data_IF_264504134560
#
_entry.id   IF_264504134560
#
_cell.length_a   1.000
_cell.length_b   1.000
_cell.length_c   1.000
_cell.angle_alpha   90.00
_cell.angle_beta   90.00
_cell.angle_gamma   90.00
#
_symmetry.space_group_name_H-M   'P 1'
#
loop_
_entity.id
_entity.type
_entity.pdbx_description
1 polymer ?
#
# COMPACT_ATOMS: atom_id res chain seq x y z
N UNK A 1 8.20 16.89 -12.48
CA UNK A 1 8.49 15.56 -12.12
C UNK A 1 7.67 16.24 -10.23
N UNK A 2 8.35 17.34 -9.56
CA UNK A 2 7.90 17.39 -8.20
C UNK A 2 6.47 17.01 -8.46
N UNK A 3 5.67 17.06 -9.01
CA UNK A 3 4.13 17.77 -8.89
C UNK A 3 3.17 16.01 -9.28
N UNK A 4 4.24 14.85 -9.04
CA UNK A 4 3.26 13.52 -9.58
C UNK A 4 3.77 13.21 -7.63
N UNK A 5 2.19 13.83 -7.44
CA UNK A 5 1.90 13.28 -5.95
C UNK A 5 2.27 11.71 -5.90
N UNK A 6 1.30 11.10 -6.44
CA UNK A 6 1.18 9.51 -6.41
C UNK A 6 2.81 8.68 -6.20
N UNK A 7 4.13 9.11 -6.29
CA UNK A 7 5.03 8.83 -6.26
C UNK A 7 5.98 9.58 -5.95
N UNK A 8 5.86 10.77 -5.24
CA UNK A 8 6.84 11.24 -3.99
C UNK A 8 7.39 10.30 -3.78
N UNK A 9 8.84 10.33 -3.59
CA UNK A 9 9.04 9.62 -2.23
C UNK A 9 8.90 10.42 -1.02
N UNK A 10 7.65 9.55 -0.35
CA UNK A 10 8.31 9.08 1.19
C UNK A 10 8.95 7.66 0.95
N UNK A 11 10.68 8.65 0.84
CA UNK A 11 11.85 7.78 1.25
C UNK A 11 11.03 7.56 2.79
N UNK A 12 11.34 6.23 2.85
CA UNK A 12 12.38 6.02 4.17
C UNK A 12 12.77 6.74 4.29
N UNK A 13 12.53 8.03 5.18
CA UNK A 13 13.70 8.79 5.84
C UNK A 13 15.02 8.17 6.36
N UNK A 14 15.67 7.74 4.83
CA UNK A 14 16.69 7.54 5.66
C UNK A 14 17.84 8.41 6.09
N UNK A 15 17.24 8.13 7.39
CA UNK A 15 17.77 9.23 8.51
C UNK A 15 19.53 9.10 9.26
N UNK A 16 19.80 7.92 8.33
CA UNK A 16 20.65 6.99 7.88
C UNK A 16 22.07 6.71 6.90
N UNK A 17 21.32 7.93 5.74
CA UNK A 17 22.07 8.09 4.79
C UNK A 17 22.34 9.04 3.96
N UNK A 18 22.42 10.19 5.12
CA UNK A 18 22.55 12.23 4.97
C UNK A 18 23.78 12.38 4.49
N UNK A 19 24.27 11.30 3.26
CA UNK A 19 25.84 11.63 2.40
C UNK A 19 26.38 11.06 1.05
N UNK A 20 24.81 9.99 0.49
CA UNK A 20 25.36 9.90 -0.98
C UNK A 20 24.51 10.28 -1.55
N UNK A 21 24.20 11.87 -1.56
CA UNK A 21 23.86 12.47 -2.73
C UNK A 21 24.46 11.94 -4.11
N UNK A 22 23.50 11.87 -5.46
CA UNK A 22 24.14 11.31 -6.83
C UNK A 22 25.14 12.54 -7.32
N UNK A 23 26.23 12.68 -6.86
CA UNK A 23 26.35 14.13 -7.64
C UNK A 23 26.05 14.05 -9.02
N UNK A 24 25.49 15.39 -9.74
CA UNK A 24 24.74 15.28 -10.60
C UNK A 24 25.65 15.66 -12.41
N UNK A 25 26.90 14.57 -12.28
CA UNK A 25 27.64 14.54 -12.98
C UNK A 25 28.75 13.45 -13.13
N UNK A 26 28.10 12.52 -12.97
CA UNK A 26 28.84 11.12 -13.23
C UNK A 26 27.62 10.79 -14.39
N UNK A 27 28.59 10.52 -15.64
CA UNK A 27 28.15 9.80 -16.96
C UNK A 27 27.41 8.22 -16.45
N UNK A 28 26.72 7.86 -16.73
CA UNK A 28 26.88 6.18 -16.95
C UNK A 28 27.52 5.27 -17.33
N UNK A 29 29.11 5.08 -16.09
CA UNK A 29 29.47 4.00 -16.48
C UNK A 29 28.76 2.50 -16.27
N UNK A 30 28.43 1.67 -16.98
CA UNK A 30 28.20 0.62 -16.97
C UNK A 30 28.89 -0.52 -15.53
N UNK A 31 28.05 -0.21 -14.84
CA UNK A 31 28.38 -0.85 -13.29
C UNK A 31 28.80 -2.35 -13.93
N UNK A 32 30.32 -2.83 -13.65
CA UNK A 32 30.65 -3.93 -13.90
C UNK A 32 30.43 -5.14 -12.84
N UNK A 33 30.75 -6.11 -12.63
CA UNK A 33 30.37 -7.20 -11.78
C UNK A 33 31.68 -7.29 -10.59
N UNK A 34 31.26 -7.57 -9.16
CA UNK A 34 32.63 -7.23 -8.16
C UNK A 34 33.49 -8.56 -9.30
N UNK A 35 34.98 -8.21 -8.92
CA UNK A 35 36.08 -9.03 -9.83
C UNK A 35 35.85 -10.26 -9.02
N UNK A 36 35.94 -11.19 -9.93
CA UNK A 36 36.51 -13.29 -9.78
C UNK A 36 37.04 -13.25 -8.12
N UNK A 37 37.77 -12.45 -7.67
CA UNK A 37 38.60 -12.66 -6.23
C UNK A 37 38.15 -12.73 -5.01
N UNK A 38 37.38 -11.31 -5.40
CA UNK A 38 36.31 -10.88 -3.94
C UNK A 38 35.40 -11.65 -4.25
N UNK A 39 34.39 -12.05 -5.10
CA UNK A 39 33.56 -12.93 -5.66
C UNK A 39 33.81 -14.45 -4.56
N UNK A 40 35.39 -14.49 -4.68
CA UNK A 40 35.40 -15.78 -4.17
C UNK A 40 35.66 -16.29 -2.82
N UNK A 41 35.76 -14.58 -1.64
CA UNK A 41 35.48 -15.30 -0.61
C UNK A 41 33.68 -14.94 -0.02
N UNK A 42 33.39 -14.55 -0.86
CA UNK A 42 31.53 -14.68 -1.14
C UNK A 42 31.20 -15.78 -0.89
N UNK A 43 31.37 -16.65 -1.23
CA UNK A 43 31.17 -17.89 -2.10
C UNK A 43 31.57 -19.03 -0.82
N UNK A 44 33.08 -18.68 -0.54
CA UNK A 44 33.45 -19.45 0.68
C UNK A 44 32.46 -19.21 1.80
N UNK A 45 32.05 -17.84 2.39
CA UNK A 45 31.21 -17.79 3.48
C UNK A 45 29.89 -18.25 3.54
N UNK A 46 29.24 -18.02 2.27
CA UNK A 46 27.80 -18.65 1.78
C UNK A 46 27.95 -20.33 1.88
N UNK A 47 28.87 -20.89 1.56
CA UNK A 47 29.17 -22.44 1.40
C UNK A 47 29.67 -23.08 2.67
N UNK A 48 30.02 -22.15 3.77
CA UNK A 48 30.50 -22.72 5.15
C UNK A 48 29.39 -22.34 6.24
N UNK A 49 27.68 -21.34 5.64
CA UNK A 49 26.66 -21.13 6.06
C UNK A 49 27.13 -19.75 7.35
N UNK A 50 27.80 -19.31 7.01
CA UNK A 50 28.26 -17.87 7.44
C UNK A 50 27.59 -16.30 6.97
N UNK A 51 26.38 -16.49 7.57
CA UNK A 51 25.58 -15.39 7.24
C UNK A 51 26.24 -13.37 7.69
N UNK A 52 26.89 -13.80 8.76
CA UNK A 52 27.49 -12.44 9.55
C UNK A 52 29.01 -12.28 8.45
N UNK A 53 29.69 -13.41 7.75
CA UNK A 53 30.94 -12.89 7.21
C UNK A 53 30.35 -12.15 5.13
N UNK A 54 28.94 -12.96 5.49
CA UNK A 54 28.80 -13.40 3.57
C UNK A 54 28.42 -11.77 3.37
N UNK A 55 27.70 -11.37 4.68
CA UNK A 55 26.67 -9.56 4.82
C UNK A 55 28.32 -8.59 4.80
N UNK A 56 29.56 -8.98 5.76
CA UNK A 56 30.56 -7.91 5.53
C UNK A 56 31.03 -8.26 4.70
N UNK A 57 31.75 -9.41 3.43
CA UNK A 57 32.65 -8.99 2.34
C UNK A 57 31.45 -8.22 1.38
N UNK A 58 30.24 -8.39 1.43
CA UNK A 58 29.19 -7.95 0.24
C UNK A 58 29.13 -6.12 0.44
N UNK A 59 29.09 -5.78 1.70
CA UNK A 59 28.85 -4.80 2.09
C UNK A 59 30.03 -3.68 2.01
N UNK A 60 31.19 -4.25 2.07
CA UNK A 60 32.70 -3.61 1.77
C UNK A 60 32.64 -3.78 0.20
N UNK A 61 32.04 -5.35 -0.49
CA UNK A 61 32.42 -4.78 -2.32
C UNK A 61 31.64 -4.24 -3.09
N UNK A 62 30.19 -3.98 -2.78
CA UNK A 62 29.32 -3.44 -3.58
C UNK A 62 29.36 -1.66 -3.07
N UNK A 63 30.05 -1.33 -4.63
CA UNK A 63 30.08 0.07 -5.13
C UNK A 63 29.10 0.40 -5.99
N UNK A 64 29.23 2.07 -6.30
CA UNK A 64 28.75 2.03 -7.78
C UNK A 64 29.00 1.72 -8.97
N UNK A 65 30.24 0.78 -8.71
CA UNK A 65 30.84 0.09 -10.28
C UNK A 65 30.93 -1.17 -10.02
N UNK A 66 30.70 -1.72 -9.00
CA UNK A 66 30.60 -3.16 -8.53
C UNK A 66 28.98 -3.76 -8.26
N UNK A 67 28.98 -4.41 -8.53
CA UNK A 67 27.60 -5.06 -8.86
C UNK A 67 27.29 -6.85 -8.55
N UNK A 68 26.98 -7.21 -7.19
CA UNK A 68 26.91 -8.84 -7.09
C UNK A 68 26.18 -9.01 -8.35
N UNK A 69 26.32 -10.68 -8.41
CA UNK A 69 25.78 -11.43 -9.52
C UNK A 69 24.30 -11.99 -8.85
N UNK A 70 23.28 -11.89 -9.80
CA UNK A 70 21.58 -12.37 -9.51
C UNK A 70 21.90 -13.41 -8.21
N UNK A 71 22.84 -14.75 -8.77
CA UNK A 71 22.61 -15.57 -7.60
C UNK A 71 23.07 -15.30 -6.30
N UNK A 72 23.88 -14.65 -6.41
CA UNK A 72 23.85 -13.67 -4.72
C UNK A 72 23.34 -12.87 -4.29
N UNK A 73 22.47 -12.18 -4.92
CA UNK A 73 21.45 -11.35 -4.56
C UNK A 73 20.13 -12.65 -4.22
N UNK A 74 20.24 -13.88 -4.87
CA UNK A 74 19.10 -14.73 -4.78
C UNK A 74 19.36 -15.58 -3.25
N UNK A 75 20.80 -15.68 -3.14
CA UNK A 75 20.94 -16.20 -2.03
C UNK A 75 20.68 -15.36 -0.76
N UNK A 76 21.12 -14.17 -0.78
CA UNK A 76 20.99 -13.50 0.22
C UNK A 76 19.37 -13.12 0.60
N UNK A 77 18.29 -13.14 -0.27
CA UNK A 77 16.52 -12.91 0.04
C UNK A 77 16.51 -14.79 0.91
N UNK A 78 16.57 -15.65 -0.26
CA UNK A 78 16.46 -17.45 0.11
C UNK A 78 16.96 -17.82 1.26
N UNK A 79 18.36 -17.49 1.70
CA UNK A 79 19.36 -18.30 2.41
C UNK A 79 19.04 -17.33 3.68
N UNK A 80 19.34 -16.20 3.30
CA UNK A 80 19.38 -15.44 4.86
C UNK A 80 18.17 -14.87 5.36
N UNK A 81 17.40 -13.81 4.58
CA UNK A 81 16.55 -12.89 5.27
C UNK A 81 15.13 -13.54 5.08
N UNK A 82 15.41 -14.70 4.06
CA UNK A 82 13.78 -15.50 4.59
C UNK A 82 14.36 -16.55 5.52
N UNK A 83 15.38 -17.54 5.68
CA UNK A 83 15.59 -18.20 6.89
C UNK A 83 15.71 -18.13 8.10
N UNK A 84 16.74 -16.65 7.99
CA UNK A 84 17.14 -16.46 9.47
C UNK A 84 16.17 -15.90 10.79
N UNK A 85 16.65 -16.15 11.79
CA UNK A 85 15.96 -15.63 12.81
C UNK A 85 16.26 -15.06 13.95
N UNK A 86 17.71 -14.29 13.55
CA UNK A 86 18.38 -13.35 14.03
C UNK A 86 18.23 -12.20 13.35
N UNK A 87 17.42 -11.15 13.95
CA UNK A 87 16.42 -9.76 14.10
C UNK A 87 17.69 -8.80 13.19
N UNK A 88 19.09 -8.69 13.76
CA UNK A 88 19.88 -8.31 13.34
C UNK A 88 20.58 -8.61 12.12
N UNK A 89 20.70 -9.96 11.86
CA UNK A 89 21.19 -10.14 10.46
C UNK A 89 20.05 -9.81 9.44
N UNK A 90 18.87 -10.00 10.10
CA UNK A 90 17.65 -9.56 9.26
C UNK A 90 17.52 -8.09 8.53
N UNK A 91 17.91 -7.18 9.55
CA UNK A 91 18.16 -6.11 9.57
C UNK A 91 19.12 -5.52 8.37
N UNK A 92 20.30 -6.48 8.42
CA UNK A 92 21.69 -6.12 7.78
C UNK A 92 21.74 -6.29 6.44
N UNK A 93 20.64 -7.99 6.31
CA UNK A 93 20.49 -8.11 5.11
C UNK A 93 19.81 -7.62 3.89
N UNK A 94 18.73 -7.12 4.87
CA UNK A 94 17.82 -5.74 4.36
C UNK A 94 18.12 -4.63 3.42
N UNK A 95 19.26 -3.98 4.69
CA UNK A 95 19.97 -3.14 4.36
C UNK A 95 20.93 -3.35 3.56
N UNK A 96 21.49 -4.56 2.78
CA UNK A 96 22.57 -4.45 2.34
C UNK A 96 21.73 -4.72 0.49
N UNK A 97 20.47 -5.20 0.73
CA UNK A 97 19.82 -5.10 -0.26
C UNK A 97 19.40 -4.02 -1.21
N UNK A 98 19.12 -3.17 0.01
CA UNK A 98 18.57 -1.91 -0.60
C UNK A 98 19.55 -0.95 -0.60
N UNK A 99 20.65 -1.24 -0.16
CA UNK A 99 22.48 -0.42 -1.00
C UNK A 99 22.98 -0.81 -2.33
N UNK A 100 22.36 -2.11 -2.63
CA UNK A 100 22.60 -2.73 -3.66
C UNK A 100 21.93 -2.14 -4.76
N UNK A 101 19.97 -2.16 -4.01
CA UNK A 101 19.42 -1.75 -5.16
C UNK A 101 19.56 0.15 -5.58
N UNK A 102 20.06 0.70 -4.58
CA UNK A 102 19.98 2.10 -4.53
C UNK A 102 21.43 2.58 -5.56
N UNK A 103 22.34 1.61 -5.77
CA UNK A 103 23.29 2.16 -6.60
C UNK A 103 23.67 1.42 -7.87
N UNK A 104 23.85 0.53 -8.37
CA UNK A 104 23.43 0.15 -9.65
C UNK A 104 21.01 -0.29 -9.36
N UNK A 105 20.82 0.40 -10.42
CA UNK A 105 19.35 0.59 -10.58
C UNK A 105 18.84 -0.72 -10.57
N UNK A 106 17.81 -1.58 -10.17
CA UNK A 106 17.95 -3.08 -10.21
C UNK A 106 16.87 -2.62 -11.76
N UNK A 107 16.79 -4.12 -12.31
CA UNK A 107 16.51 -4.21 -13.90
C UNK A 107 16.00 -5.35 -13.95
N UNK A 108 15.43 -6.28 -15.07
CA UNK A 108 15.02 -7.52 -15.36
C UNK A 108 15.85 -8.53 -14.82
N UNK A 109 17.03 -8.49 -15.46
CA UNK A 109 18.36 -9.19 -15.60
C UNK A 109 18.80 -9.50 -14.26
N UNK A 110 18.98 -8.44 -12.92
CA UNK A 110 19.83 -7.79 -11.96
C UNK A 110 18.86 -8.41 -10.53
N UNK A 111 17.61 -9.11 -11.05
CA UNK A 111 16.26 -8.86 -9.77
C UNK A 111 16.87 -10.17 -9.00
N UNK A 112 17.23 -10.35 -7.84
CA UNK A 112 16.98 -11.63 -7.48
C UNK A 112 16.12 -12.51 -7.08
N UNK A 113 14.77 -11.85 -7.35
CA UNK A 113 13.20 -12.50 -6.83
C UNK A 113 12.21 -12.83 -8.32
N UNK A 114 11.49 -13.34 -7.84
CA UNK A 114 10.62 -13.62 -9.24
C UNK A 114 9.42 -13.81 -8.54
N UNK A 115 7.92 -13.88 -9.08
CA UNK A 115 6.78 -14.03 -8.57
C UNK A 115 6.37 -15.10 -7.92
N UNK A 116 6.81 -16.17 -8.63
CA UNK A 116 6.85 -17.54 -7.81
C UNK A 116 7.06 -17.31 -6.32
N UNK A 117 8.71 -16.93 -6.19
CA UNK A 117 8.62 -16.56 -5.09
C UNK A 117 8.00 -15.64 -4.01
N UNK A 118 7.63 -14.57 -4.33
CA UNK A 118 6.49 -13.75 -3.51
C UNK A 118 5.12 -14.59 -3.49
N UNK A 119 4.90 -14.95 -4.24
CA UNK A 119 3.52 -16.02 -4.01
C UNK A 119 3.69 -16.49 -2.91
N UNK A 120 4.82 -17.81 -3.03
CA UNK A 120 4.82 -18.71 -2.02
C UNK A 120 5.20 -18.23 -0.54
N UNK A 121 5.96 -16.45 -0.57
CA UNK A 121 6.30 -16.29 0.84
C UNK A 121 5.05 -15.99 1.13
N UNK A 122 3.89 -15.53 0.49
CA UNK A 122 2.84 -14.75 0.89
C UNK A 122 2.08 -15.61 1.08
N UNK A 123 1.53 -16.92 0.64
CA UNK A 123 0.80 -17.87 1.18
C UNK A 123 1.63 -19.24 1.62
N UNK A 124 2.77 -19.20 2.37
CA UNK A 124 3.02 -19.88 3.35
C UNK A 124 3.05 -19.64 4.68
N UNK A 125 2.32 -21.02 4.86
CA UNK A 125 2.08 -21.21 6.47
C UNK A 125 3.11 -21.09 7.36
N UNK A 126 4.49 -21.49 7.20
CA UNK A 126 5.58 -21.14 8.24
C UNK A 126 5.65 -20.16 8.67
N UNK A 127 5.31 -18.81 7.65
CA UNK A 127 5.54 -17.53 7.66
C UNK A 127 7.30 -17.49 8.05
N UNK A 128 7.81 -17.09 7.00
CA UNK A 128 9.46 -17.05 7.42
C UNK A 128 9.43 -15.69 8.15
N UNK A 129 10.32 -15.55 9.16
CA UNK A 129 10.66 -14.20 9.87
C UNK A 129 11.28 -12.96 9.37
N UNK A 130 11.55 -12.99 8.11
CA UNK A 130 11.74 -11.86 7.19
C UNK A 130 10.78 -12.04 6.16
N UNK A 131 9.32 -12.18 6.25
CA UNK A 131 8.54 -11.92 5.51
C UNK A 131 7.92 -11.00 4.93
N UNK A 132 7.92 -10.02 6.08
CA UNK A 132 7.61 -8.26 5.74
C UNK A 132 8.88 -7.47 5.45
N UNK A 133 9.90 -7.71 5.68
CA UNK A 133 11.15 -7.11 5.23
C UNK A 133 11.17 -7.38 3.87
N UNK A 134 10.85 -8.73 2.96
CA UNK A 134 11.13 -9.38 1.50
C UNK A 134 9.96 -8.46 0.56
N UNK A 135 8.52 -8.49 1.55
CA UNK A 135 7.84 -8.02 0.84
C UNK A 135 8.12 -6.43 0.41
N UNK A 136 8.40 -5.66 1.41
CA UNK A 136 8.70 -4.31 1.44
C UNK A 136 9.96 -4.26 0.11
N UNK A 137 11.16 -4.77 0.04
CA UNK A 137 12.33 -5.14 -0.72
C UNK A 137 11.71 -5.23 -1.86
N UNK A 138 10.66 -6.01 -2.03
CA UNK A 138 9.78 -6.29 -3.47
C UNK A 138 9.37 -4.94 -3.87
N UNK A 139 8.48 -4.44 -3.02
CA UNK A 139 8.25 -3.25 -3.62
C UNK A 139 8.34 -2.21 -3.88
N UNK A 140 9.60 -1.94 -3.09
CA UNK A 140 10.49 -0.62 -3.39
C UNK A 140 11.27 -1.13 -4.32
N UNK A 141 11.51 -2.75 -4.84
CA UNK A 141 12.23 -2.83 -6.24
C UNK A 141 11.16 -2.35 -7.66
N UNK A 142 9.83 -2.10 -7.04
CA UNK A 142 9.06 -2.12 -8.19
C UNK A 142 9.12 -0.69 -8.13
N UNK A 143 8.74 0.27 -7.26
CA UNK A 143 9.02 1.46 -7.20
C UNK A 143 10.05 2.39 -7.88
N UNK A 144 10.87 1.71 -7.44
CA UNK A 144 12.10 2.19 -8.40
C UNK A 144 12.50 2.47 -9.40
N UNK A 145 11.98 1.07 -10.22
CA UNK A 145 12.22 0.67 -11.60
C UNK A 145 11.26 0.89 -11.93
N UNK A 146 9.46 1.49 -11.70
CA UNK A 146 8.80 2.22 -12.12
C UNK A 146 9.34 3.73 -12.03
N UNK A 147 9.72 4.52 -11.24
CA UNK A 147 10.61 5.53 -11.34
C UNK A 147 11.13 5.99 -12.39
N UNK A 148 12.27 4.68 -12.17
CA UNK A 148 13.47 5.04 -13.55
C UNK A 148 12.94 4.93 -14.58
N UNK A 149 12.35 4.08 -14.72
CA UNK A 149 11.57 3.73 -16.66
C UNK A 149 10.56 4.43 -17.09
N UNK A 150 9.74 5.46 -16.07
CA UNK A 150 8.85 6.68 -16.03
C UNK A 150 9.90 7.57 -16.46
N UNK A 151 11.38 7.86 -15.86
CA UNK A 151 11.95 9.31 -16.32
C UNK A 151 12.69 8.98 -17.92
N UNK A 152 13.00 8.19 -18.14
CA UNK A 152 12.94 7.28 -19.28
C UNK A 152 12.45 7.13 -20.50
N UNK A 153 10.80 7.39 -20.10
CA UNK A 153 9.90 7.23 -21.06
C UNK A 153 9.58 5.97 -21.46
N UNK A 154 10.29 4.70 -20.64
CA UNK A 154 10.70 3.62 -21.17
C UNK A 154 9.63 2.29 -20.32
N UNK A 155 8.64 2.48 -19.57
CA UNK A 155 7.25 2.03 -18.52
C UNK A 155 7.39 0.53 -19.21
N UNK A 156 7.28 0.73 -20.58
CA UNK A 156 7.23 -0.46 -21.09
C UNK A 156 8.03 -1.83 -20.93
N UNK A 157 9.08 -1.51 -20.49
CA UNK A 157 10.49 -2.17 -20.49
C UNK A 157 10.65 -2.23 -18.85
N UNK A 158 9.78 -2.22 -17.77
CA UNK A 158 9.95 -2.11 -16.88
C UNK A 158 9.62 -3.49 -15.62
N UNK A 159 10.36 -3.57 -14.65
CA UNK A 159 9.97 -5.06 -13.89
C UNK A 159 8.21 -4.81 -13.78
N UNK A 160 8.19 -3.34 -12.87
CA UNK A 160 6.53 -3.19 -12.80
C UNK A 160 5.87 -3.45 -14.03
N UNK A 161 5.79 -3.17 -15.18
CA UNK A 161 5.12 -3.59 -16.54
C UNK A 161 4.96 -5.12 -16.32
N UNK A 162 5.91 -5.67 -16.56
CA UNK A 162 6.17 -7.32 -16.38
C UNK A 162 5.12 -8.20 -15.38
N UNK A 163 5.12 -7.26 -14.05
CA UNK A 163 4.67 -8.22 -12.68
C UNK A 163 3.75 -7.72 -12.86
N UNK A 164 2.92 -6.57 -12.76
CA UNK A 164 1.67 -5.81 -12.53
C UNK A 164 0.64 -5.42 -13.52
N UNK A 165 1.26 -5.46 -14.63
CA UNK A 165 0.49 -5.11 -15.84
C UNK A 165 -0.99 -5.74 -15.63
N UNK A 166 -2.29 -5.03 -15.63
CA UNK A 166 -3.18 -5.74 -16.11
C UNK A 166 -4.14 -6.35 -17.58
N UNK A 167 -2.94 -5.93 -18.62
CA UNK A 167 -2.81 -6.23 -19.50
C UNK A 167 -2.23 -7.75 -19.90
N UNK A 168 -1.10 -7.72 -19.30
CA UNK A 168 -0.25 -8.79 -19.66
C UNK A 168 -0.30 -10.08 -18.56
N UNK A 169 -0.56 -9.55 -16.99
CA UNK A 169 -0.13 -10.17 -15.41
C UNK A 169 -1.47 -10.46 -15.05
N UNK A 170 -2.57 -9.84 -15.55
CA UNK A 170 -3.56 -9.72 -14.39
C UNK A 170 -3.91 -10.90 -13.13
N UNK A 171 -3.15 -12.18 -13.35
CA UNK A 171 -3.54 -12.88 -12.23
C UNK A 171 -2.53 -12.12 -11.17
N UNK A 172 -1.41 -11.67 -10.99
CA UNK A 172 -0.39 -11.55 -10.16
C UNK A 172 -1.34 -10.66 -9.69
N UNK A 173 -2.13 -9.63 -10.17
CA UNK A 173 -2.54 -8.56 -9.47
C UNK A 173 -4.16 -8.72 -8.66
N UNK A 174 -5.01 -10.25 -9.61
CA UNK A 174 -5.63 -10.63 -8.50
C UNK A 174 -5.23 -11.37 -7.33
N UNK A 175 -4.13 -11.99 -6.83
CA UNK A 175 -3.43 -12.70 -6.12
C UNK A 175 -3.06 -11.14 -4.91
N UNK A 176 -2.76 -10.08 -5.61
CA UNK A 176 -2.52 -9.36 -4.56
C UNK A 176 -3.29 -8.60 -4.05
N UNK A 177 -4.74 -8.58 -4.63
CA UNK A 177 -6.50 -8.28 -4.08
C UNK A 177 -6.36 -9.46 -2.94
N UNK A 178 -6.23 -10.69 -2.92
CA UNK A 178 -6.51 -11.49 -2.39
C UNK A 178 -5.45 -11.87 -0.87
N UNK A 179 -4.25 -11.35 -1.55
CA UNK A 179 -3.35 -11.08 -0.12
C UNK A 179 -3.63 -9.50 0.81
N UNK A 180 -4.27 -8.72 0.19
CA UNK A 180 -4.79 -7.71 0.41
C UNK A 180 -6.34 -7.47 1.15
N UNK A 181 -6.96 -8.24 0.81
CA UNK A 181 -8.34 -8.44 1.52
C UNK A 181 -7.59 -9.60 2.90
N UNK A 182 -7.17 -10.83 2.94
CA UNK A 182 -6.31 -11.41 3.61
C UNK A 182 -5.95 -10.49 5.29
N UNK A 183 -4.81 -9.76 4.57
CA UNK A 183 -4.49 -8.61 5.70
C UNK A 183 -5.45 -8.02 6.07
N UNK A 184 -6.14 -7.07 5.60
CA UNK A 184 -7.73 -6.95 6.24
C UNK A 184 -8.32 -7.29 7.00
N UNK A 185 -8.78 -8.60 6.62
CA UNK A 185 -9.60 -9.37 7.90
C UNK A 185 -8.55 -9.94 8.47
N UNK A 186 -7.67 -10.19 8.80
CA UNK A 186 -6.67 -10.94 9.65
C UNK A 186 -6.59 -12.17 9.28
N UNK A 187 -6.68 -12.54 8.40
CA UNK A 187 -7.07 -14.23 7.98
C UNK A 187 -5.27 -14.64 7.34
N UNK A 188 -4.81 -15.32 7.87
CA UNK A 188 -3.67 -15.66 7.56
C UNK A 188 -2.41 -14.66 7.72
N UNK A 189 -2.53 -13.63 9.32
CA UNK A 189 -1.34 -12.57 9.15
C UNK A 189 -1.21 -12.41 10.87
N UNK A 190 -1.79 -13.69 11.73
CA UNK A 190 -1.59 -14.24 12.89
C UNK A 190 -0.16 -14.37 12.88
N UNK A 191 0.99 -14.02 14.27
CA UNK A 191 1.95 -14.58 14.75
C UNK A 191 1.87 -15.81 15.15
N UNK A 192 3.20 -16.14 15.06
CA UNK A 192 2.96 -18.05 15.65
C UNK A 192 2.75 -17.53 17.37
N UNK A 193 2.24 -17.81 18.10
CA UNK A 193 2.19 -17.59 19.68
C UNK A 193 3.41 -18.60 19.91
N UNK A 194 4.58 -18.12 20.53
CA UNK A 194 5.16 -18.70 21.31
C UNK A 194 4.62 -19.03 22.01
N UNK A 195 5.29 -20.77 22.36
CA UNK A 195 4.92 -21.47 23.43
C UNK A 195 5.28 -21.33 25.17
N UNK A 196 4.50 -21.30 25.81
CA UNK A 196 4.82 -20.33 27.12
C UNK A 196 5.13 -21.98 27.67
N UNK A 197 6.47 -21.66 27.93
CA UNK A 197 7.49 -22.89 28.69
C UNK A 197 6.49 -23.59 29.99
N UNK A 198 6.48 -24.56 30.08
CA UNK A 198 5.35 -25.09 31.02
C UNK A 198 6.81 -25.18 32.23
N UNK A 199 6.62 -24.43 32.87
CA UNK A 199 7.62 -24.01 34.36
C UNK A 199 7.01 -25.28 35.29
N UNK A 200 7.78 -26.78 34.91
CA UNK A 200 7.75 -27.71 35.96
C UNK A 200 8.03 -26.99 37.59
N UNK A 201 7.01 -27.77 38.21
CA UNK A 201 7.31 -27.64 39.79
C UNK A 201 7.84 -28.06 40.62
N UNK A 202 8.59 -27.18 41.47
CA UNK A 202 8.30 -28.03 42.95
C UNK A 202 9.13 -27.05 43.74
N UNK A 203 7.74 -26.43 45.04
CA UNK A 203 8.03 -26.70 46.46
C UNK A 203 8.89 -25.36 46.77
N UNK A 204 8.51 -24.77 48.00
CA UNK A 204 7.83 -24.79 49.16
C UNK A 204 8.37 -23.92 50.21
N UNK A 205 8.23 -23.11 51.00
CA UNK A 205 8.04 -22.47 52.19
C UNK A 205 9.26 -21.45 52.39
N UNK A 206 9.13 -20.23 53.18
CA UNK A 206 8.13 -19.18 53.90
C UNK A 206 8.33 -18.18 54.19
N UNK A 207 7.63 -17.51 55.14
CA UNK A 207 7.11 -15.95 55.58
C UNK A 207 8.26 -15.55 55.69
N UNK A 208 8.29 -14.14 55.71
CA UNK A 208 7.73 -12.88 56.83
C UNK A 208 8.07 -11.53 55.52
N UNK A 209 7.70 -10.55 56.55
CA UNK A 209 7.33 -8.72 56.63
C UNK A 209 8.61 -8.34 56.43
N UNK A 210 8.89 -7.45 55.59
CA UNK A 210 8.95 -5.57 56.52
C UNK A 210 9.85 -5.00 55.29
N UNK A 211 9.49 -3.36 55.40
CA UNK A 211 9.76 -2.89 54.75
C UNK A 211 11.53 -1.51 54.51
N UNK A 212 11.42 -1.34 52.84
CA UNK A 212 12.19 -0.42 52.30
C UNK A 212 13.84 -0.51 52.57
N UNK A 213 14.70 -0.59 51.10
CA UNK A 213 15.67 -0.10 50.94
C UNK A 213 15.85 0.23 49.54
N UNK A 214 15.42 1.61 48.69
CA UNK A 214 16.50 1.71 47.40
C UNK A 214 17.67 1.00 47.15
N UNK A 215 18.19 0.10 45.89
CA UNK A 215 18.79 1.10 45.16
C UNK A 215 18.87 0.98 43.64
N UNK A 216 19.57 2.19 42.65
CA UNK A 216 20.05 2.32 41.54
C UNK A 216 19.69 1.24 40.54
N UNK A 217 19.38 1.62 39.13
CA UNK A 217 19.56 1.90 37.78
C UNK A 217 19.97 0.66 37.44
N UNK A 218 19.46 0.17 36.24
CA UNK A 218 19.89 -0.79 35.65
C UNK A 218 18.97 -1.34 34.05
N UNK A 219 19.68 -0.43 33.17
CA UNK A 219 19.08 -0.44 31.82
C UNK A 219 18.68 -2.25 31.79
N UNK A 220 17.98 -2.81 30.82
CA UNK A 220 17.92 -3.85 29.93
C UNK A 220 17.14 -3.89 29.18
N UNK A 221 17.51 -3.75 27.71
CA UNK A 221 16.81 -3.57 26.42
C UNK A 221 15.35 -4.83 26.59
N UNK A 222 14.58 -4.38 26.77
CA UNK A 222 12.95 -4.86 25.57
C UNK A 222 13.17 -5.03 24.43
N UNK A 223 13.31 -6.05 23.69
CA UNK A 223 13.05 -6.23 21.66
C UNK A 223 11.95 -5.92 21.35
N UNK A 224 11.73 -4.54 20.80
CA UNK A 224 10.57 -4.11 20.51
C UNK A 224 10.31 -5.26 18.97
N UNK A 225 9.60 -5.92 19.57
CA UNK A 225 8.36 -6.81 18.70
C UNK A 225 7.47 -6.13 18.89
N UNK A 226 6.76 -5.54 17.49
CA UNK A 226 5.73 -4.65 17.32
C UNK A 226 4.30 -5.63 17.21
N UNK A 227 3.31 -4.96 17.76
CA UNK A 227 2.05 -5.54 17.65
C UNK A 227 1.72 -6.13 16.72
N UNK A 228 0.98 -7.24 16.56
CA UNK A 228 0.20 -8.31 15.67
C UNK A 228 -0.45 -7.58 14.44
N UNK A 229 -1.25 -5.86 15.21
CA UNK A 229 -1.90 -5.20 14.60
C UNK A 229 -0.84 -3.98 13.66
N UNK A 230 0.31 -3.94 13.59
CA UNK A 230 1.30 -3.38 13.02
C UNK A 230 2.11 -3.77 12.20
N UNK A 231 2.05 -5.18 12.06
CA UNK A 231 2.17 -6.25 10.80
C UNK A 231 1.35 -5.90 9.76
N UNK A 232 0.33 -6.44 10.11
CA UNK A 232 -1.04 -6.90 8.85
C UNK A 232 -1.23 -5.04 8.05
N UNK A 233 -0.89 -3.94 8.89
CA UNK A 233 -1.21 -2.60 8.57
C UNK A 233 -0.07 -2.56 7.45
N UNK A 234 1.12 -2.69 7.80
CA UNK A 234 2.69 -2.59 6.75
C UNK A 234 2.36 -3.52 5.87
N UNK A 235 2.01 -4.80 6.20
CA UNK A 235 1.51 -5.66 4.81
C UNK A 235 0.68 -4.93 4.07
N UNK A 236 -0.44 -4.49 4.03
CA UNK A 236 -1.69 -3.85 3.68
C UNK A 236 -1.56 -2.07 3.48
N UNK A 237 -0.51 -1.50 3.57
CA UNK A 237 0.16 -0.50 3.08
C UNK A 237 1.23 -1.10 1.47
N UNK A 238 2.04 -1.97 1.86
CA UNK A 238 2.90 -2.18 0.91
C UNK A 238 1.71 -3.11 -0.73
N UNK A 239 0.82 -3.73 0.15
CA UNK A 239 -0.19 -4.17 -0.97
C UNK A 239 -0.98 -3.02 -1.81
N UNK A 240 -1.88 -1.87 -1.09
CA UNK A 240 -1.84 -0.70 -1.70
C UNK A 240 -1.10 -0.24 -2.86
N UNK A 241 -0.13 -0.02 -2.45
CA UNK A 241 1.44 0.32 -2.99
C UNK A 241 1.53 -0.23 -4.05
N UNK A 242 1.60 -1.42 -4.53
CA UNK A 242 1.23 -2.79 -6.01
C UNK A 242 0.19 -2.30 -6.83
N UNK A 243 -1.22 -2.14 -5.95
CA UNK A 243 -1.87 -2.02 -6.93
C UNK A 243 -2.03 -0.41 -7.23
N UNK A 244 -1.10 0.56 -6.34
CA UNK A 244 -1.16 2.01 -7.29
C UNK A 244 -0.29 2.11 -8.39
N UNK A 245 0.88 1.03 -8.54
CA UNK A 245 1.54 0.78 -9.80
C UNK A 245 0.79 0.37 -10.75
N UNK A 246 0.40 -0.63 -10.20
CA UNK A 246 -0.79 -1.96 -11.39
C UNK A 246 -1.72 -0.72 -12.11
N UNK A 247 -2.29 0.35 -11.15
CA UNK A 247 -3.42 1.45 -12.15
C UNK A 247 -2.54 2.20 -12.87
N UNK A 248 -1.01 2.17 -12.96
CA UNK A 248 -0.55 3.21 -13.51
C UNK A 248 0.47 2.80 -14.77
N UNK A 249 0.85 1.47 -14.81
CA UNK A 249 1.77 0.87 -15.53
C UNK A 249 1.79 0.61 -16.93
N UNK A 250 0.24 0.61 -17.02
CA UNK A 250 -0.47 0.56 -18.64
C UNK A 250 -0.64 1.30 -19.33
N UNK A 251 -0.83 1.46 -20.11
CA UNK A 251 -1.33 2.48 -20.91
C UNK A 251 -2.88 3.39 -20.64
N UNK A 252 -3.86 2.55 -20.11
CA UNK A 252 -4.98 2.94 -19.75
C UNK A 252 -4.52 3.13 -18.37
N UNK A 253 -4.91 4.09 -17.88
CA UNK A 253 -5.27 4.01 -16.42
C UNK A 253 -6.95 3.69 -15.89
N UNK A 254 -7.96 4.15 -16.58
CA UNK A 254 -8.91 4.21 -16.45
C UNK A 254 -9.69 2.55 -17.03
N UNK A 255 -8.65 2.10 -17.72
CA UNK A 255 -9.09 0.59 -17.65
C UNK A 255 -8.36 -0.40 -16.77
N UNK A 256 -7.59 0.05 -16.29
CA UNK A 256 -6.46 -0.86 -15.38
C UNK A 256 -7.19 -0.72 -13.86
N UNK A 257 -8.00 0.25 -13.70
CA UNK A 257 -8.53 1.19 -12.24
C UNK A 257 -9.62 -0.08 -12.25
N UNK A 258 -10.78 0.17 -13.28
CA UNK A 258 -12.12 -0.93 -13.54
C UNK A 258 -11.57 -1.99 -13.43
N UNK A 259 -10.60 -2.65 -14.23
CA UNK A 259 -10.43 -4.18 -14.02
C UNK A 259 -10.14 -4.49 -12.54
N UNK A 260 -9.15 -3.47 -11.85
CA UNK A 260 -8.79 -4.06 -10.53
C UNK A 260 -10.17 -3.64 -9.54
N UNK A 261 -11.22 -2.61 -9.52
CA UNK A 261 -11.94 -2.56 -8.90
C UNK A 261 -12.89 -3.54 -9.42
N UNK A 262 -13.40 -4.33 -10.38
CA UNK A 262 -14.18 -5.57 -10.38
C UNK A 262 -13.91 -6.59 -9.63
N UNK A 263 -12.20 -6.96 -9.20
CA UNK A 263 -11.86 -7.91 -8.33
C UNK A 263 -12.17 -7.67 -7.35
N UNK A 264 -11.86 -6.03 -6.74
CA UNK A 264 -11.90 -5.96 -5.29
C UNK A 264 -13.35 -6.26 -4.92
N UNK A 265 -14.19 -5.27 -5.87
CA UNK A 265 -15.46 -5.44 -5.28
C UNK A 265 -16.42 -6.50 -4.82
N UNK A 266 -16.85 -7.54 -4.91
CA UNK A 266 -16.87 -8.55 -4.34
C UNK A 266 -16.22 -9.19 -3.24
N UNK A 267 -14.91 -8.89 -2.83
CA UNK A 267 -14.64 -9.54 -1.63
C UNK A 267 -15.03 -7.88 -0.71
N UNK A 268 -15.07 -6.88 -1.06
CA UNK A 268 -15.90 -5.58 -0.24
C UNK A 268 -16.86 -5.94 0.18
N UNK A 269 -17.93 -6.55 -0.36
CA UNK A 269 -19.21 -6.92 0.07
C UNK A 269 -19.21 -7.85 0.97
N UNK A 270 -18.14 -8.47 0.81
CA UNK A 270 -18.00 -9.93 1.77
C UNK A 270 -17.55 -9.82 2.87
N UNK A 271 -16.49 -7.99 3.23
CA UNK A 271 -15.75 -7.69 4.46
C UNK A 271 -17.03 -7.58 5.42
N UNK A 272 -17.15 -8.65 6.80
CA UNK A 272 -18.19 -8.23 7.89
C UNK A 272 -18.03 -7.02 8.75
N UNK A 273 -16.85 -6.71 9.27
CA UNK A 273 -16.20 -5.41 10.15
C UNK A 273 -16.30 -4.22 8.67
N UNK A 274 -16.97 -3.02 9.74
CA UNK A 274 -17.10 -1.59 9.11
C UNK A 274 -15.70 -1.02 9.19
N UNK A 275 -15.08 -1.33 9.84
CA UNK A 275 -13.40 -0.74 10.28
C UNK A 275 -12.48 -1.65 9.96
N UNK A 276 -12.77 -2.95 9.18
CA UNK A 276 -12.08 -3.24 8.32
C UNK A 276 -11.84 -2.72 6.34
N UNK A 277 -13.43 -2.70 6.04
CA UNK A 277 -13.51 -1.69 4.80
C UNK A 277 -13.28 -0.48 5.26
N UNK A 278 -13.11 -0.11 6.58
CA UNK A 278 -12.76 1.41 6.43
C UNK A 278 -10.98 1.45 6.09
N UNK A 279 -10.85 0.69 7.14
CA UNK A 279 -9.45 0.58 6.70
C UNK A 279 -8.87 0.24 5.27
N UNK A 280 -9.54 -0.67 4.46
CA UNK A 280 -9.08 -0.99 2.96
C UNK A 280 -9.26 0.65 2.23
N UNK A 281 -10.49 0.76 2.67
CA UNK A 281 -10.92 2.16 1.50
C UNK A 281 -9.80 3.16 2.42
N UNK A 282 -9.56 3.92 3.45
CA UNK A 282 -8.68 4.69 3.60
C UNK A 282 -7.11 4.30 3.05
N UNK A 283 -6.72 3.19 2.97
CA UNK A 283 -5.23 2.97 2.85
C UNK A 283 -5.18 3.25 1.39
N UNK A 284 -6.10 3.65 0.38
CA UNK A 284 -5.91 3.22 -0.79
C UNK A 284 -5.38 4.33 -1.09
N UNK A 285 -3.90 4.32 -1.78
CA UNK A 285 -3.31 5.07 -2.29
C UNK A 285 -3.94 5.70 -4.12
N UNK A 286 -4.19 5.08 -4.85
CA UNK A 286 -4.77 5.12 -5.80
C UNK A 286 -5.75 5.72 -6.17
N UNK A 287 -6.15 6.82 -6.26
CA UNK A 287 -7.13 8.11 -6.12
C UNK A 287 -8.54 7.74 -7.34
N UNK A 288 -8.20 7.14 -8.60
CA UNK A 288 -8.62 6.72 -9.16
C UNK A 288 -9.60 5.35 -9.50
N UNK A 289 -8.38 4.50 -8.48
CA UNK A 289 -8.96 3.04 -8.44
C UNK A 289 -9.82 3.15 -7.25
N UNK A 290 -9.75 4.32 -6.02
CA UNK A 290 -10.82 4.31 -4.90
C UNK A 290 -11.74 4.80 -5.25
N UNK A 291 -12.16 5.99 -6.89
CA UNK A 291 -13.11 6.22 -7.01
C UNK A 291 -14.01 5.27 -7.61
N UNK A 292 -12.84 4.01 -8.56
CA UNK A 292 -14.13 2.96 -9.48
C UNK A 292 -14.57 1.88 -8.60
N UNK A 293 -13.82 1.45 -7.23
CA UNK A 293 -14.38 1.17 -6.46
C UNK A 293 -15.84 1.45 -5.50
N UNK A 294 -15.37 3.05 -5.04
CA UNK A 294 -17.00 3.73 -4.29
C UNK A 294 -18.09 3.72 -5.49
N UNK A 295 -17.60 3.98 -6.75
CA UNK A 295 -18.32 4.00 -7.79
C UNK A 295 -19.57 2.93 -7.86
N UNK A 296 -18.94 1.89 -7.93
CA UNK A 296 -19.31 0.15 -8.70
C UNK A 296 -20.51 -0.19 -7.04
N UNK A 297 -19.89 0.78 -5.64
CA UNK A 297 -20.55 0.15 -4.36
C UNK A 297 -22.31 0.87 -4.47
N UNK A 298 -21.46 2.41 -4.94
CA UNK A 298 -22.98 2.83 -4.76
C UNK A 298 -23.73 2.97 -5.55
N UNK A 299 -23.14 2.45 -7.19
CA UNK A 299 -24.04 1.60 -7.95
C UNK A 299 -24.69 0.70 -7.66
N UNK A 300 -24.30 -0.60 -7.22
CA UNK A 300 -24.95 -1.45 -6.50
C UNK A 300 -25.86 -1.30 -5.45
N UNK A 301 -25.87 -0.09 -4.48
CA UNK A 301 -26.86 0.28 -3.68
C UNK A 301 -27.80 1.11 -4.24
N UNK A 302 -27.96 1.77 -5.53
CA UNK A 302 -28.88 2.25 -6.13
C UNK A 302 -29.83 1.75 -6.27
N UNK A 303 -31.49 2.32 -6.09
CA UNK A 303 -32.48 0.85 -6.61
C UNK A 303 -33.19 1.52 -8.04
N UNK A 304 -32.49 2.70 -8.48
CA UNK A 304 -32.42 3.45 -10.21
C UNK A 304 -31.18 3.23 -10.47
N UNK A 305 -30.59 2.28 -10.98
CA UNK A 305 -29.52 2.22 -12.07
C UNK A 305 -29.16 3.63 -13.12
N UNK A 306 -28.11 4.42 -12.86
CA UNK A 306 -27.80 5.34 -14.04
C UNK A 306 -26.56 4.93 -14.87
N UNK A 307 -26.88 5.14 -16.03
CA UNK A 307 -25.49 5.12 -17.60
C UNK A 307 -24.79 6.14 -17.24
N UNK A 308 -24.75 7.66 -16.34
CA UNK A 308 -23.89 7.62 -16.12
C UNK A 308 -22.47 7.77 -16.09
N UNK A 309 -21.34 8.18 -16.68
CA UNK A 309 -20.22 8.33 -16.52
C UNK A 309 -19.91 8.75 -15.02
N UNK A 310 -18.63 8.50 -14.61
CA UNK A 310 -18.18 9.04 -13.34
C UNK A 310 -18.02 10.66 -13.13
N UNK A 311 -18.83 11.33 -12.77
CA UNK A 311 -18.91 12.56 -13.13
C UNK A 311 -19.58 13.30 -11.47
N UNK A 312 -19.50 14.81 -11.70
CA UNK A 312 -20.38 15.31 -10.42
C UNK A 312 -21.66 15.24 -10.22
N UNK A 313 -22.54 14.71 -11.21
CA UNK A 313 -23.96 14.51 -11.66
C UNK A 313 -24.31 13.27 -11.03
N UNK A 314 -23.50 12.43 -11.28
CA UNK A 314 -23.57 10.94 -11.11
C UNK A 314 -23.48 10.87 -9.07
N UNK A 315 -22.41 11.59 -9.06
CA UNK A 315 -22.17 11.61 -7.81
C UNK A 315 -23.37 11.94 -6.68
N UNK A 316 -24.29 13.22 -7.09
CA UNK A 316 -25.41 13.77 -6.65
C UNK A 316 -26.57 12.84 -6.63
N UNK A 317 -26.18 12.13 -8.03
CA UNK A 317 -27.33 11.46 -8.18
C UNK A 317 -27.75 10.12 -7.10
N UNK A 318 -26.09 9.91 -6.71
CA UNK A 318 -26.43 9.23 -5.60
C UNK A 318 -26.30 9.22 -4.46
N UNK A 319 -26.22 10.60 -4.15
CA UNK A 319 -26.59 10.92 -2.95
C UNK A 319 -28.72 11.10 -3.28
N UNK A 320 -29.02 11.42 -3.82
CA UNK A 320 -30.63 11.00 -4.11
C UNK A 320 -31.10 9.77 -4.06
N UNK A 321 -30.51 8.67 -4.44
CA UNK A 321 -30.86 7.52 -5.17
C UNK A 321 -30.05 6.09 -4.15
N UNK A 322 -29.11 6.26 -3.81
CA UNK A 322 -28.17 5.19 -3.06
C UNK A 322 -28.60 5.00 -1.60
N UNK A 323 -29.30 3.83 -1.13
CA UNK A 323 -29.47 3.04 0.31
C UNK A 323 -28.78 2.66 0.65
N UNK A 324 -28.78 1.40 1.91
CA UNK A 324 -27.68 1.27 2.61
C UNK A 324 -27.10 0.54 2.05
N UNK A 325 -25.94 0.80 1.91
CA UNK A 325 -24.86 0.53 1.02
C UNK A 325 -24.27 -1.39 1.17
N UNK A 326 -24.49 -1.64 2.16
CA UNK A 326 -24.18 -3.11 2.69
C UNK A 326 -24.81 -4.07 3.46
N UNK A 327 -24.95 -5.32 3.36
CA UNK A 327 -25.31 -6.49 4.36
C UNK A 327 -24.45 -5.86 6.08
N UNK A 328 -25.13 -6.04 7.08
CA UNK A 328 -23.97 -5.75 7.89
C UNK A 328 -24.81 -7.53 8.85
N UNK A 329 -23.73 -8.19 9.11
CA UNK A 329 -24.17 -9.73 10.03
C UNK A 329 -24.34 -9.25 11.48
N UNK A 330 -24.09 -8.02 12.22
CA UNK A 330 -24.67 -7.43 13.44
C UNK A 330 -26.13 -6.73 13.04
N UNK A 331 -26.91 -6.21 14.07
CA UNK A 331 -27.97 -5.81 14.37
C UNK A 331 -27.48 -4.30 14.39
N UNK A 332 -26.31 -3.37 13.51
CA UNK A 332 -26.40 -2.18 13.47
C UNK A 332 -27.20 -1.10 13.72
N UNK A 333 -27.21 -0.36 14.63
CA UNK A 333 -27.76 0.75 14.17
C UNK A 333 -28.38 1.57 13.62
N UNK A 334 -29.25 1.54 12.84
CA UNK A 334 -29.87 2.11 11.40
C UNK A 334 -28.49 3.86 11.00
N UNK A 335 -28.43 4.45 11.95
CA UNK A 335 -27.58 5.56 11.68
C UNK A 335 -26.15 5.36 11.42
N UNK A 336 -25.42 3.82 12.27
CA UNK A 336 -23.95 3.77 11.76
C UNK A 336 -23.78 3.42 9.94
N UNK A 337 -25.21 3.32 9.43
CA UNK A 337 -25.43 2.52 8.14
C UNK A 337 -25.08 4.04 7.42
N UNK A 338 -25.92 4.86 7.91
CA UNK A 338 -25.58 6.63 7.11
C UNK A 338 -24.49 6.92 7.57
N UNK A 339 -23.82 6.81 8.68
CA UNK A 339 -22.69 7.30 8.85
C UNK A 339 -21.48 6.60 7.87
N UNK A 340 -22.16 5.22 7.73
CA UNK A 340 -20.71 4.90 6.70
C UNK A 340 -21.34 5.18 5.40
N UNK A 341 -22.47 5.65 5.39
CA UNK A 341 -22.47 5.96 3.47
C UNK A 341 -22.13 7.60 3.73
N UNK A 342 -21.99 8.28 4.54
CA UNK A 342 -21.61 9.69 4.17
C UNK A 342 -20.35 9.32 4.00
N UNK A 343 -19.28 8.86 4.93
CA UNK A 343 -17.69 8.58 4.70
C UNK A 343 -17.55 8.04 3.45
N UNK A 344 -18.21 7.27 2.35
CA UNK A 344 -18.09 7.03 2.11
C UNK A 344 -18.10 7.68 0.43
N UNK A 345 -18.93 8.86 0.54
CA UNK A 345 -18.96 9.66 -0.49
C UNK A 345 -18.37 10.63 -0.14
N UNK A 346 -18.05 11.05 0.85
CA UNK A 346 -17.20 12.15 1.12
C UNK A 346 -15.60 11.71 0.38
N UNK A 347 -15.05 10.18 0.30
CA UNK A 347 -14.41 9.45 0.40
C UNK A 347 -14.51 10.04 -1.35
N UNK A 348 -15.63 9.32 -2.17
CA UNK A 348 -15.68 9.37 -3.52
C UNK A 348 -15.60 10.92 -3.98
N UNK A 349 -16.26 12.11 -3.58
CA UNK A 349 -16.51 13.40 -3.79
C UNK A 349 -14.75 13.64 -3.83
N UNK A 350 -13.79 13.60 -3.02
CA UNK A 350 -12.54 13.63 -2.36
C UNK A 350 -11.47 13.00 -3.76
N UNK A 351 -11.68 11.79 -3.63
CA UNK A 351 -11.18 10.98 -4.77
C UNK A 351 -11.72 11.33 -6.06
N UNK A 352 -12.59 11.62 -6.48
CA UNK A 352 -13.23 12.80 -7.40
C UNK A 352 -11.94 13.56 -7.95
N UNK A 353 -12.49 14.89 -6.90
CA UNK A 353 -11.57 16.05 -7.05
C UNK A 353 -10.32 15.75 -7.76
N UNK A 354 -9.12 15.08 -7.03
CA UNK A 354 -8.27 14.64 -7.17
C UNK A 354 -8.02 13.60 -8.48
N UNK A 355 -8.56 13.07 -9.22
CA UNK A 355 -9.09 12.13 -10.28
C UNK A 355 -8.99 13.30 -11.63
N UNK A 356 -9.73 14.44 -11.12
CA UNK A 356 -9.59 16.00 -12.06
C UNK A 356 -8.39 16.92 -12.29
N UNK A 357 -8.03 16.85 -10.87
CA UNK A 357 -7.04 17.98 -11.09
C UNK A 357 -5.85 17.43 -11.30
N UNK A 358 -5.79 16.19 -10.99
CA UNK A 358 -4.07 15.38 -11.07
C UNK A 358 -4.39 14.63 -12.41
N UNK A 359 -5.39 14.74 -13.54
CA UNK A 359 -5.05 14.22 -14.60
C UNK A 359 -5.26 12.66 -14.79
N UNK A 360 -5.56 12.02 -13.66
CA UNK A 360 -5.15 10.71 -13.12
C UNK A 360 -6.22 9.93 -14.55
N UNK A 361 -6.76 10.17 -14.97
CA UNK A 361 -7.44 9.59 -15.84
C UNK A 361 -6.90 9.32 -17.21
N UNK A 362 -6.00 10.13 -17.52
CA UNK A 362 -4.80 9.62 -18.30
C UNK A 362 -3.42 8.92 -18.16
N UNK A 363 -3.14 8.56 -19.11
CA UNK A 363 -1.72 7.62 -18.91
C UNK A 363 -0.65 8.66 -18.85
N UNK A 364 0.28 7.72 -17.54
CA UNK A 364 1.46 8.64 -16.83
C UNK A 364 2.19 9.77 -18.03
N UNK A 365 2.84 9.12 -19.18
CA UNK A 365 3.33 10.00 -20.14
C UNK A 365 2.65 11.00 -20.53
N UNK A 366 1.32 11.07 -20.66
CA UNK A 366 0.72 11.90 -21.40
C UNK A 366 0.13 12.97 -20.20
N UNK A 367 0.18 12.64 -19.10
CA UNK A 367 -0.57 13.29 -17.56
C UNK A 367 1.26 14.09 -17.64
N UNK A 368 2.30 13.78 -17.49
CA UNK A 368 3.90 14.53 -17.39
C UNK A 368 3.65 15.80 -17.75
N UNK A 369 2.96 15.50 -19.43
CA UNK A 369 3.04 16.61 -20.26
C UNK A 369 2.12 17.57 -20.21
N UNK A 370 1.08 17.60 -19.76
CA UNK A 370 0.24 18.01 -19.29
C UNK A 370 0.24 18.82 -18.10
N UNK A 371 0.52 17.88 -17.12
CA UNK A 371 1.04 18.81 -15.98
C UNK A 371 2.62 19.70 -16.07
N UNK A 372 3.22 19.75 -16.92
CA UNK A 372 4.82 20.56 -17.95
C UNK A 372 3.48 21.59 -18.46
N UNK A 373 2.83 21.80 -19.39
CA UNK A 373 2.45 22.49 -20.04
C UNK A 373 1.20 23.52 -19.23
N UNK A 374 0.48 22.81 -17.56
CA UNK A 374 -0.23 23.66 -17.12
C UNK A 374 -1.87 23.50 -17.70
N UNK A 375 -1.99 22.12 -17.99
CA UNK A 375 -3.26 22.37 -18.93
C UNK A 375 -4.42 22.01 -18.05
N UNK A 376 -5.37 22.53 -18.34
CA UNK A 376 -6.38 22.75 -17.33
C UNK A 376 -7.49 21.26 -17.31
N UNK A 377 -7.72 21.28 -15.87
CA UNK A 377 -8.16 19.82 -16.13
C UNK A 377 -9.63 19.77 -17.24
N UNK A 378 -9.96 17.94 -17.34
CA UNK A 378 -10.51 17.73 -18.50
C UNK A 378 -12.06 17.63 -17.89
N UNK A 379 -12.75 18.68 -17.69
CA UNK A 379 -14.15 18.60 -17.00
C UNK A 379 -14.86 17.49 -18.05
N UNK A 380 -16.21 17.08 -17.72
CA UNK A 380 -17.00 15.80 -18.05
C UNK A 380 -18.48 17.28 -18.95
N UNK A 381 -18.85 16.99 -19.56
CA UNK A 381 -20.25 18.16 -19.81
C UNK A 381 -20.90 17.75 -18.88
N UNK A 382 -21.44 16.66 -17.87
CA UNK A 382 -21.98 16.26 -16.46
C UNK A 382 -21.40 16.77 -15.26
N UNK A 383 -20.67 17.29 -15.13
CA UNK A 383 -19.51 18.25 -14.05
C UNK A 383 -20.46 19.80 -13.94
N UNK A 384 -20.69 20.40 -15.01
CA UNK A 384 -21.19 21.57 -14.99
C UNK A 384 -22.60 21.59 -14.28
N UNK A 385 -22.84 21.79 -13.35
CA UNK A 385 -23.71 21.76 -11.95
C UNK A 385 -23.55 22.82 -11.47
N UNK A 386 -25.08 23.78 -11.16
CA UNK A 386 -25.06 25.30 -10.66
C UNK A 386 -25.14 24.98 -8.95
N UNK A 387 -24.85 26.22 -8.26
CA UNK A 387 -24.62 26.21 -6.76
C UNK A 387 -26.10 25.79 -6.61
N UNK A 388 -27.25 26.61 -6.78
CA UNK A 388 -28.27 26.04 -6.67
C UNK A 388 -28.68 24.49 -6.71
N UNK A 389 -28.34 23.74 -7.88
CA UNK A 389 -28.59 22.29 -8.07
C UNK A 389 -28.32 21.54 -7.06
N UNK A 390 -26.77 21.58 -6.40
CA UNK A 390 -25.98 21.14 -5.33
C UNK A 390 -27.03 21.34 -4.12
N UNK A 391 -27.93 22.93 -3.70
CA UNK A 391 -28.21 22.82 -3.02
C UNK A 391 -29.29 22.08 -2.91
N UNK A 392 -30.40 22.27 -3.61
CA UNK A 392 -31.77 21.36 -3.59
C UNK A 392 -31.40 19.88 -3.34
N UNK A 393 -30.15 19.13 -3.98
CA UNK A 393 -30.00 17.99 -3.61
C UNK A 393 -29.60 17.62 -2.22
N UNK A 394 -29.19 18.46 -1.69
CA UNK A 394 -28.74 18.37 -0.51
C UNK A 394 -29.80 18.95 0.26
N UNK A 395 -30.62 19.41 0.39
CA UNK A 395 -32.26 19.36 0.95
C UNK A 395 -32.84 18.35 0.78
N UNK A 396 -33.10 18.07 -0.14
CA UNK A 396 -33.54 16.72 -0.33
C UNK A 396 -32.85 15.55 0.37
N UNK A 397 -31.70 15.43 0.36
CA UNK A 397 -30.82 14.26 0.62
C UNK A 397 -31.31 14.13 2.45
N UNK A 398 -31.05 15.67 3.44
CA UNK A 398 -31.69 15.98 4.68
C UNK A 398 -32.44 15.56 4.80
N UNK A 399 -33.75 15.86 4.39
CA UNK A 399 -35.23 15.13 4.34
C UNK A 399 -35.63 14.10 3.82
N UNK A 400 -35.02 13.63 3.78
CA UNK A 400 -34.73 11.86 3.12
C UNK A 400 -34.51 11.09 4.37
N UNK A 401 -33.24 11.60 4.91
CA UNK A 401 -32.38 11.46 6.15
C UNK A 401 -32.91 11.80 7.47
N UNK A 402 -33.56 13.00 7.77
CA UNK A 402 -34.89 12.94 8.86
C UNK A 402 -36.02 12.12 8.50
N UNK A 403 -36.58 11.57 7.28
CA UNK A 403 -37.38 10.47 7.76
C UNK A 403 -36.64 9.15 7.84
N UNK A 404 -35.63 8.94 7.76
CA UNK A 404 -35.14 7.49 8.20
C UNK A 404 -34.42 7.40 9.41
N UNK A 405 -34.04 8.40 10.16
CA UNK A 405 -33.40 8.46 11.41
C UNK A 405 -34.14 9.30 12.45
N UNK A 406 -35.35 10.48 12.12
CA UNK A 406 -35.61 11.26 13.02
C UNK A 406 -34.74 12.22 13.34
N UNK A 407 -34.88 13.68 14.28
CA UNK A 407 -34.50 14.68 14.72
C UNK A 407 -34.46 14.26 16.20
N UNK A 408 -33.36 14.78 17.19
CA UNK A 408 -32.16 15.60 16.43
C UNK A 408 -31.19 14.24 15.67
N UNK A 409 -30.35 14.57 14.77
CA UNK A 409 -29.09 13.85 14.50
C UNK A 409 -28.53 13.42 14.79
N UNK A 410 -27.55 12.08 15.41
CA UNK A 410 -26.38 12.17 15.97
C UNK A 410 -25.17 12.49 15.37
N UNK A 411 -24.33 13.37 16.51
CA UNK A 411 -23.33 14.62 16.31
C UNK A 411 -22.50 14.21 14.97
N UNK A 412 -22.25 12.71 14.90
CA UNK A 412 -21.07 12.14 14.00
C UNK A 412 -21.57 12.16 12.68
N UNK A 413 -23.39 12.16 12.83
CA UNK A 413 -24.10 12.59 11.21
C UNK A 413 -24.27 13.86 10.73
N UNK A 414 -24.15 14.67 11.98
CA UNK A 414 -24.14 16.43 11.76
C UNK A 414 -22.78 16.67 11.34
N UNK A 415 -21.74 16.33 12.07
CA UNK A 415 -20.56 16.87 11.21
C UNK A 415 -20.21 16.43 10.36
N UNK A 416 -20.58 15.10 9.99
CA UNK A 416 -19.91 14.24 8.26
C UNK A 416 -20.90 15.29 7.08
N UNK A 417 -22.45 15.38 7.92
CA UNK A 417 -22.90 16.16 6.89
C UNK A 417 -22.78 17.86 6.70
N UNK A 418 -22.31 18.17 7.35
CA UNK A 418 -21.70 19.78 7.10
C UNK A 418 -20.54 19.46 6.35
N UNK A 419 -18.99 18.87 6.67
CA UNK A 419 -17.96 18.30 5.74
C UNK A 419 -18.53 18.13 4.56
N UNK A 420 -19.30 17.53 4.45
CA UNK A 420 -19.90 17.27 2.79
C UNK A 420 -20.73 18.51 2.22
N UNK A 421 -21.47 18.72 2.77
CA UNK A 421 -21.68 20.19 1.80
C UNK A 421 -20.70 21.06 1.25
N UNK A 422 -19.53 21.52 2.72
CA UNK A 422 -18.41 21.76 2.20
C UNK A 422 -17.59 21.63 1.13
N UNK A 423 -17.46 20.33 1.33
CA UNK A 423 -16.74 19.65 -0.17
C UNK A 423 -17.59 19.82 -1.36
N UNK A 424 -18.52 20.25 -1.45
CA UNK A 424 -19.57 20.04 -2.25
C UNK A 424 -19.21 21.26 -3.16
N UNK A 425 -19.46 22.35 -2.34
CA UNK A 425 -19.42 23.35 -3.00
C UNK A 425 -18.20 24.21 -3.10
N UNK A 426 -16.88 23.48 -2.71
CA UNK A 426 -15.54 23.40 -2.95
C UNK A 426 -15.61 22.87 -4.57
N UNK A 427 -16.08 21.64 -4.97
CA UNK A 427 -15.51 21.04 -6.06
C UNK A 427 -16.47 21.81 -7.33
N UNK A 428 -17.47 23.01 -6.91
CA UNK A 428 -18.27 23.23 -8.01
C UNK A 428 -17.61 24.75 -8.33
N UNK A 429 -16.35 25.26 -7.27
CA UNK A 429 -15.44 27.03 -7.17
C UNK A 429 -14.27 26.87 -8.20
#
# INVERSE_FOLDING_TARGET
LNKLHCFRRSGVQHLFLQGVAPNGETEQRKSELIPRGRLSMVHTTMEENFPEGTLHFLSEFVSCQHCPPKEIISHLIKQILLNCHQGEILKDTYMLLMKIQMLPPANAATVGWDWTLLKYIMEDQEKPPGRLLFLQYVVQTLEDDFQQNLRLHALQKSIAKKVLSCDTCFNNVKEVVEWLVAAVTGAGFSQPQEQPKETTSSSAEARDKYSSSAPCLASTDQAEVAPPACFAQKVMLLLQRMLSIAVEVDKSPNYSSCKIADVIFPFILNIPLRSQREAFLNTMESQLLRCKLLELLFQHSCKVPTTLPLSLAKILYFLSHSSMLLQYQDETAIWQRWDEMLQYLSLLLMSYQNVILDHLRSSLNNRMDLIIQKAKPKLQDSDDISHLDIQLKIEDFISQMQQALGQPFPLQITEKLCMLQELLFIVTA
#
